data_IF_489389357296
#
_entry.id   IF_489389357296
#
_cell.length_a   1.000
_cell.length_b   1.000
_cell.length_c   1.000
_cell.angle_alpha   90.00
_cell.angle_beta   90.00
_cell.angle_gamma   90.00
#
_symmetry.space_group_name_H-M   'P 1'
#
loop_
_entity.id
_entity.type
_entity.pdbx_description
1 polymer ?
#
# COMPACT_ATOMS: atom_id res chain seq x y z
N UNK A 1 -4.91 -13.16 -3.31
CA UNK A 1 -6.09 -13.97 -3.77
C UNK A 1 -7.37 -13.20 -3.64
N UNK A 2 -8.01 -11.95 -3.95
CA UNK A 2 -8.90 -11.33 -3.35
C UNK A 2 -10.43 -11.93 -3.66
N UNK A 3 -11.03 -11.71 -2.50
CA UNK A 3 -12.63 -12.63 -2.25
C UNK A 3 -13.45 -11.04 -2.61
N UNK A 4 -13.59 -11.26 -3.72
CA UNK A 4 -15.07 -10.08 -4.04
C UNK A 4 -16.07 -9.90 -3.18
N UNK A 5 -16.27 -9.35 -2.39
CA UNK A 5 -17.10 -9.12 -1.49
C UNK A 5 -18.53 -8.85 -2.39
N UNK A 6 -19.78 -9.44 -2.09
CA UNK A 6 -20.89 -8.96 -3.26
C UNK A 6 -21.40 -7.73 -2.17
N UNK A 7 -20.53 -6.73 -2.12
CA UNK A 7 -21.07 -5.25 -2.15
C UNK A 7 -21.54 -4.81 -3.59
N UNK A 8 -22.70 -4.49 -3.92
CA UNK A 8 -23.36 -4.08 -4.87
C UNK A 8 -22.47 -2.41 -5.17
N UNK A 9 -21.82 -2.10 -5.71
CA UNK A 9 -21.54 -0.72 -5.93
C UNK A 9 -21.97 -0.18 -7.43
N UNK A 10 -23.23 -0.02 -7.36
CA UNK A 10 -23.93 0.00 -8.81
C UNK A 10 -23.63 1.55 -9.46
N UNK A 11 -22.72 2.24 -8.78
CA UNK A 11 -22.61 3.78 -9.15
C UNK A 11 -21.21 4.54 -9.73
N UNK A 12 -20.13 3.13 -9.65
CA UNK A 12 -18.98 3.95 -9.68
C UNK A 12 -18.34 3.26 -11.35
N UNK A 13 -17.60 3.87 -11.89
CA UNK A 13 -16.79 3.55 -13.13
C UNK A 13 -15.91 2.66 -12.94
N UNK A 14 -14.92 2.26 -11.58
CA UNK A 14 -13.74 1.50 -11.22
C UNK A 14 -14.18 0.83 -10.72
N UNK A 15 -13.16 -0.04 -10.79
CA UNK A 15 -13.12 -0.99 -10.30
C UNK A 15 -12.88 -0.95 -8.31
N UNK A 16 -13.41 -1.84 -7.61
CA UNK A 16 -13.63 -1.82 -5.98
C UNK A 16 -12.55 -2.85 -5.70
N UNK A 17 -11.47 -2.90 -4.65
CA UNK A 17 -10.79 -3.66 -4.01
C UNK A 17 -11.49 -3.44 -2.22
N UNK A 18 -12.10 -4.94 -2.18
CA UNK A 18 -12.88 -4.81 -0.31
C UNK A 18 -11.39 -5.67 0.21
N UNK A 19 -10.77 -5.71 1.12
CA UNK A 19 -9.86 -6.08 2.11
C UNK A 19 -10.44 -5.95 3.67
N UNK A 20 -10.34 -6.93 4.29
CA UNK A 20 -10.49 -6.94 5.94
C UNK A 20 -9.30 -6.72 6.30
N UNK A 21 -8.65 -5.54 6.68
CA UNK A 21 -7.08 -5.44 7.30
C UNK A 21 -7.23 -6.27 8.35
N UNK A 22 -8.02 -5.88 9.47
CA UNK A 22 -8.41 -6.54 10.74
C UNK A 22 -7.81 -8.30 10.60
N UNK A 23 -8.45 -8.63 9.34
CA UNK A 23 -8.04 -10.11 9.08
C UNK A 23 -7.39 -10.84 8.48
N UNK A 24 -6.33 -9.71 7.89
CA UNK A 24 -5.10 -10.14 6.61
C UNK A 24 -4.14 -11.09 7.69
N UNK A 25 -4.00 -10.79 8.66
CA UNK A 25 -3.01 -11.62 9.33
C UNK A 25 -3.21 -13.61 9.48
N UNK A 26 -4.65 -13.96 9.52
CA UNK A 26 -5.40 -14.93 9.30
C UNK A 26 -4.53 -15.60 7.57
N UNK A 27 -4.40 -15.34 6.81
CA UNK A 27 -4.21 -15.66 5.70
C UNK A 27 -2.91 -14.88 4.86
N UNK A 28 -1.78 -13.77 5.16
CA UNK A 28 -0.89 -13.59 4.47
C UNK A 28 -0.12 -14.21 4.61
N UNK A 29 0.33 -15.10 5.25
CA UNK A 29 1.55 -15.86 5.53
C UNK A 29 1.28 -17.05 4.53
N UNK A 30 0.26 -17.84 4.34
CA UNK A 30 -0.35 -18.64 3.13
C UNK A 30 -0.32 -17.71 1.83
N UNK A 31 -0.74 -16.61 1.40
CA UNK A 31 -0.53 -15.95 0.46
C UNK A 31 0.94 -15.28 -0.46
N UNK A 32 1.69 -14.89 0.87
CA UNK A 32 2.86 -14.51 1.09
C UNK A 32 4.26 -15.01 1.65
N UNK A 33 4.14 -16.13 2.38
CA UNK A 33 5.16 -16.83 3.15
C UNK A 33 5.71 -16.17 4.18
N UNK A 34 5.32 -15.16 4.85
CA UNK A 34 5.60 -15.07 5.84
C UNK A 34 4.87 -13.88 7.17
N UNK A 35 4.20 -14.55 8.40
CA UNK A 35 3.19 -13.90 9.13
C UNK A 35 3.41 -12.64 9.13
N UNK A 36 2.21 -12.37 9.51
CA UNK A 36 2.26 -10.71 10.11
C UNK A 36 1.67 -10.40 11.39
N UNK A 37 1.78 -9.48 12.24
CA UNK A 37 0.93 -9.45 13.45
C UNK A 37 -1.00 -8.44 13.14
N UNK A 38 -1.67 -9.12 13.38
CA UNK A 38 -2.45 -8.33 13.74
C UNK A 38 -2.24 -6.74 13.52
N UNK A 39 -3.13 -5.89 12.92
CA UNK A 39 -3.31 -4.30 12.74
C UNK A 39 -3.83 -4.18 13.70
N UNK A 40 -3.47 -2.84 14.21
CA UNK A 40 -4.49 -2.26 15.12
C UNK A 40 -5.11 -1.12 15.11
N UNK A 41 -4.79 -0.86 13.89
CA UNK A 41 -5.68 -0.03 13.36
C UNK A 41 -5.36 0.16 11.85
N UNK A 42 -6.16 1.23 10.64
CA UNK A 42 -6.14 1.27 9.43
C UNK A 42 -4.68 2.05 8.85
N UNK A 43 -4.44 3.06 9.78
CA UNK A 43 -2.99 3.73 9.68
C UNK A 43 -1.78 2.80 9.72
N UNK A 44 -2.22 2.04 10.91
CA UNK A 44 -1.14 0.84 10.86
C UNK A 44 -1.03 -0.37 10.18
N UNK A 45 -2.50 -0.61 9.00
CA UNK A 45 -2.19 -1.03 8.09
C UNK A 45 -1.42 -0.60 6.77
N UNK A 46 -1.72 0.82 6.38
CA UNK A 46 -1.47 1.89 5.67
C UNK A 46 -0.30 1.84 5.70
N UNK A 47 0.78 1.83 6.76
CA UNK A 47 2.11 2.45 7.41
C UNK A 47 2.66 0.74 6.68
N UNK A 48 2.15 0.04 6.87
CA UNK A 48 2.98 -1.15 6.46
C UNK A 48 3.12 -1.79 4.79
N UNK A 49 2.59 -0.64 4.00
CA UNK A 49 2.53 -1.12 2.89
C UNK A 49 4.28 -1.05 1.94
N UNK A 50 4.41 -1.74 0.78
CA UNK A 50 5.04 -2.49 0.43
C UNK A 50 6.53 -0.98 -0.13
N UNK A 51 5.80 0.24 -0.03
CA UNK A 51 6.45 1.41 -0.16
C UNK A 51 6.28 2.74 0.42
N UNK A 52 7.24 3.49 0.68
CA UNK A 52 6.59 5.40 1.10
C UNK A 52 5.69 5.65 0.38
N UNK A 53 5.99 5.36 -0.84
CA UNK A 53 4.74 6.48 -1.59
C UNK A 53 3.52 5.99 -2.23
N UNK A 54 3.13 5.00 -1.74
CA UNK A 54 2.08 3.56 -1.89
C UNK A 54 1.17 3.78 -0.16
N UNK A 55 2.55 4.26 1.05
CA UNK A 55 1.68 4.54 2.55
C UNK A 55 0.92 5.78 2.77
N UNK A 56 -0.42 5.97 1.83
CA UNK A 56 -0.95 7.57 1.99
C UNK A 56 -2.71 6.11 1.92
N UNK A 57 -3.18 6.99 2.44
CA UNK A 57 -4.50 7.16 2.83
C UNK A 57 -5.41 8.30 2.82
N UNK A 58 -6.71 8.72 1.91
CA UNK A 58 -7.41 9.86 1.92
C UNK A 58 -9.03 9.32 2.38
N UNK A 59 -9.23 9.90 3.30
CA UNK A 59 -11.09 9.75 3.53
C UNK A 59 -11.66 11.53 3.24
N UNK A 60 -13.16 11.05 3.68
CA UNK A 60 -13.62 12.43 3.78
C UNK A 60 -13.62 12.08 5.38
N UNK A 61 -13.79 13.32 6.14
CA UNK A 61 -14.04 14.02 7.57
C UNK A 61 -15.44 14.01 7.75
N UNK A 62 -16.10 13.70 9.06
CA UNK A 62 -17.39 14.37 9.39
C UNK A 62 -17.94 15.90 8.75
N UNK A 63 -16.93 16.57 8.27
CA UNK A 63 -17.45 18.21 8.52
C UNK A 63 -16.91 18.15 6.36
N UNK A 64 -16.94 16.60 5.63
CA UNK A 64 -16.55 16.31 4.29
C UNK A 64 -15.29 17.38 3.86
N UNK A 65 -14.32 17.36 4.66
CA UNK A 65 -12.91 18.23 4.24
C UNK A 65 -12.36 16.53 4.24
N UNK A 66 -11.33 16.80 3.22
CA UNK A 66 -10.19 15.86 2.84
C UNK A 66 -9.09 15.74 3.82
N UNK A 67 -9.18 14.50 4.63
CA UNK A 67 -8.29 13.83 5.33
C UNK A 67 -7.16 13.33 5.13
N UNK A 68 -6.24 13.21 5.12
CA UNK A 68 -5.08 12.53 4.43
C UNK A 68 -4.26 12.00 5.79
N UNK A 69 -3.88 10.87 5.47
CA UNK A 69 -2.58 10.35 6.32
C UNK A 69 -1.52 9.60 5.42
N UNK A 70 -0.67 10.10 5.92
CA UNK A 70 1.21 9.94 5.13
C UNK A 70 2.06 9.48 5.89
N UNK A 71 2.19 8.04 6.26
CA UNK A 71 3.34 7.32 7.30
C UNK A 71 4.29 8.24 6.78
N UNK A 72 4.51 8.53 5.93
CA UNK A 72 6.25 8.56 5.25
C UNK A 72 6.24 10.37 4.95
N UNK A 73 5.10 10.94 4.95
CA UNK A 73 4.48 12.12 3.99
C UNK A 73 4.90 12.03 2.39
N UNK A 74 3.97 13.25 1.95
CA UNK A 74 4.07 12.96 0.40
C UNK A 74 5.44 13.26 -0.58
N UNK A 75 6.87 13.49 0.31
CA UNK A 75 7.72 14.06 -0.74
C UNK A 75 8.01 12.91 -1.67
N UNK A 76 8.35 11.32 -1.61
CA UNK A 76 8.54 10.22 -2.28
C UNK A 76 7.43 10.61 -3.38
N UNK A 77 6.38 10.50 -3.37
CA UNK A 77 4.93 10.52 -3.84
C UNK A 77 5.02 11.36 -4.99
N UNK A 78 5.19 12.71 -4.36
CA UNK A 78 5.42 13.90 -5.63
C UNK A 78 6.71 13.79 -6.26
N UNK A 79 7.90 13.28 -5.46
CA UNK A 79 8.71 13.48 -6.51
C UNK A 79 8.97 12.30 -7.51
N UNK A 80 8.29 11.34 -7.92
CA UNK A 80 7.93 10.05 -8.02
C UNK A 80 9.28 9.16 -7.58
N UNK A 81 9.25 8.78 -6.41
CA UNK A 81 10.42 8.13 -6.32
C UNK A 81 9.87 6.95 -5.52
N UNK A 82 10.21 5.96 -5.93
CA UNK A 82 9.80 4.53 -5.46
C UNK A 82 10.82 4.19 -4.24
N UNK A 83 10.34 4.32 -2.98
CA UNK A 83 11.10 3.77 -1.58
C UNK A 83 10.56 2.75 -0.99
N UNK A 84 11.78 1.76 -0.59
CA UNK A 84 10.83 0.74 0.10
C UNK A 84 10.51 1.12 1.25
N UNK A 85 9.79 0.30 1.97
CA UNK A 85 9.25 0.79 3.34
C UNK A 85 9.55 -1.15 4.05
N UNK A 86 10.34 -1.58 4.71
CA UNK A 86 11.01 -2.13 5.37
C UNK A 86 9.96 -2.96 5.88
N UNK A 87 9.25 -3.11 6.49
CA UNK A 87 8.31 -3.45 7.86
C UNK A 87 7.73 -4.61 7.64
N UNK A 88 7.28 -4.83 6.18
CA UNK A 88 6.83 -6.65 6.03
C UNK A 88 7.50 -7.07 4.57
N UNK A 89 7.82 -5.93 3.46
CA UNK A 89 7.98 -6.31 2.22
C UNK A 89 9.88 -7.05 1.68
N UNK A 90 9.79 -7.99 1.09
CA UNK A 90 10.90 -8.36 0.78
C UNK A 90 11.76 -7.69 0.09
N UNK A 91 12.93 -7.47 -0.13
CA UNK A 91 13.89 -7.47 -1.13
C UNK A 91 13.10 -7.67 -2.47
N UNK A 92 12.76 -8.95 -2.87
CA UNK A 92 12.41 -9.38 -4.25
C UNK A 92 11.22 -9.12 -4.37
N UNK A 93 10.18 -9.19 -3.74
CA UNK A 93 8.44 -8.19 -4.03
C UNK A 93 8.67 -6.80 -4.31
N UNK A 94 9.82 -5.96 -3.33
CA UNK A 94 9.76 -4.41 -3.43
C UNK A 94 10.87 -4.27 -5.53
N UNK A 95 11.53 -5.09 -5.91
CA UNK A 95 12.34 -5.09 -6.72
C UNK A 95 11.03 -5.32 -8.28
N UNK A 96 10.30 -6.76 -8.10
CA UNK A 96 9.23 -7.00 -8.41
C UNK A 96 8.55 -5.77 -8.81
N UNK A 97 7.89 -4.80 -7.72
CA UNK A 97 7.23 -3.61 -7.90
C UNK A 97 7.80 -3.05 -8.78
N UNK A 98 8.90 -2.62 -8.32
CA UNK A 98 9.80 -1.22 -8.84
C UNK A 98 9.90 -1.62 -10.74
N UNK A 99 10.13 -2.75 -10.46
CA UNK A 99 10.57 -2.90 -12.29
C UNK A 99 9.15 -2.78 -13.38
N UNK A 100 8.03 -3.52 -12.77
CA UNK A 100 6.16 -3.63 -13.03
C UNK A 100 6.26 -2.09 -13.30
N UNK A 101 6.54 -1.25 -12.40
CA UNK A 101 6.08 0.17 -12.18
C UNK A 101 6.84 1.22 -12.99
N UNK A 102 8.25 0.99 -13.28
CA UNK A 102 9.15 1.90 -13.70
C UNK A 102 8.79 1.30 -15.51
N UNK A 103 7.87 0.29 -15.96
CA UNK A 103 7.73 0.07 -17.18
C UNK A 103 6.38 1.28 -17.37
N UNK A 104 5.60 1.27 -16.67
CA UNK A 104 4.81 2.42 -16.70
C UNK A 104 4.49 3.47 -16.85
N UNK A 105 5.78 3.74 -15.87
CA UNK A 105 6.26 5.29 -15.43
C UNK A 105 7.84 5.42 -15.50
N UNK A 106 8.48 6.03 -16.59
CA UNK A 106 9.55 6.09 -16.90
C UNK A 106 10.35 6.88 -16.34
N UNK A 107 9.47 7.98 -15.64
CA UNK A 107 9.95 8.70 -14.67
C UNK A 107 10.37 8.75 -13.43
N UNK A 108 10.36 7.63 -12.77
CA UNK A 108 10.20 6.60 -11.79
C UNK A 108 11.91 6.88 -11.07
N UNK A 109 12.08 7.05 -10.07
CA UNK A 109 13.30 6.99 -9.60
C UNK A 109 13.11 6.02 -8.63
N UNK A 110 13.74 5.22 -8.81
CA UNK A 110 13.77 3.92 -8.17
C UNK A 110 15.24 3.82 -6.85
N UNK A 111 14.55 3.28 -5.64
CA UNK A 111 15.40 3.68 -4.77
C UNK A 111 16.30 2.29 -4.14
N UNK A 112 17.61 1.81 -4.85
CA UNK A 112 18.28 0.44 -4.05
C UNK A 112 17.47 0.20 -2.97
N UNK A 113 17.86 -0.95 -2.58
CA UNK A 113 16.84 -1.69 -1.50
C UNK A 113 18.04 -1.49 0.07
N UNK A 114 19.11 -1.26 -0.75
CA UNK A 114 19.70 -1.04 0.84
C UNK A 114 19.63 0.74 1.24
N UNK A 115 18.98 1.63 0.48
CA UNK A 115 18.82 2.59 0.97
C UNK A 115 17.63 3.33 1.17
N UNK A 116 16.91 3.34 2.23
CA UNK A 116 16.02 3.90 2.95
C UNK A 116 15.65 3.60 4.14
N UNK A 117 14.31 3.56 5.14
CA UNK A 117 14.22 3.76 6.41
C UNK A 117 13.83 1.59 7.12
#
# INVERSE_FOLDING_TARGET
>A
MLRKSPVNFQRTRSTIDVTNEARVHLWYEKEFGSPIQPYTSVEDAIGSRPTTATSIGTKYDESGKFALYAAFGLGDLFSMIVRANKRQVSQEVYNKKAERWGKAWPKLTVIPWESGP
#
